data_IF_163094466594
#
_entry.id   IF_163094466594
#
_cell.length_a   1.000
_cell.length_b   1.000
_cell.length_c   1.000
_cell.angle_alpha   90.00
_cell.angle_beta   90.00
_cell.angle_gamma   90.00
#
_symmetry.space_group_name_H-M   'P 1'
#
loop_
_entity.id
_entity.type
_entity.pdbx_description
1 polymer ?
#
# COMPACT_ATOMS: atom_id res chain seq x y z
N UNK A 1 -21.71 22.71 1.40
CA UNK A 1 -22.06 21.18 1.49
C UNK A 1 -21.01 20.93 2.93
N UNK A 2 -21.60 20.25 4.34
CA UNK A 2 -20.59 19.43 5.17
C UNK A 2 -20.33 18.33 4.55
N UNK A 3 -19.35 18.05 5.99
CA UNK A 3 -18.18 16.86 5.37
C UNK A 3 -19.03 15.54 4.54
N UNK A 4 -20.63 15.29 5.06
CA UNK A 4 -21.01 13.84 4.78
C UNK A 4 -21.92 14.78 3.52
N UNK A 5 -22.11 15.71 2.92
CA UNK A 5 -22.38 15.95 1.84
C UNK A 5 -21.11 15.97 0.92
N UNK A 6 -20.68 16.26 1.08
CA UNK A 6 -19.53 16.72 0.47
C UNK A 6 -18.97 15.16 0.19
N UNK A 7 -18.43 14.30 1.01
CA UNK A 7 -18.50 12.86 0.86
C UNK A 7 -19.43 11.96 -0.16
N UNK A 8 -20.44 12.18 -0.22
CA UNK A 8 -21.71 11.17 -0.76
C UNK A 8 -21.31 12.02 -2.04
N UNK A 9 -20.93 13.44 -2.37
CA UNK A 9 -20.74 14.17 -3.60
C UNK A 9 -19.54 13.28 -4.21
N UNK A 10 -18.55 13.45 -4.05
CA UNK A 10 -17.11 12.74 -4.56
C UNK A 10 -17.73 11.25 -4.44
N UNK A 11 -18.08 10.39 -3.57
CA UNK A 11 -18.44 9.11 -4.21
C UNK A 11 -19.93 8.46 -5.03
N UNK A 12 -20.89 9.56 -4.86
CA UNK A 12 -21.94 9.23 -6.06
C UNK A 12 -21.65 9.85 -7.75
N UNK A 13 -21.07 10.92 -7.22
CA UNK A 13 -20.80 11.64 -9.07
C UNK A 13 -19.83 11.15 -9.64
N UNK A 14 -18.64 10.83 -9.29
CA UNK A 14 -17.38 10.61 -9.31
C UNK A 14 -17.15 8.86 -10.05
N UNK A 15 -16.65 8.78 -11.20
CA UNK A 15 -16.28 7.23 -11.79
C UNK A 15 -15.29 7.04 -10.26
N UNK A 16 -15.46 5.92 -9.41
CA UNK A 16 -14.61 5.29 -8.96
C UNK A 16 -14.06 3.90 -8.91
N UNK A 17 -13.23 3.81 -8.92
CA UNK A 17 -12.30 1.86 -8.97
C UNK A 17 -12.75 0.85 -8.30
N UNK A 18 -13.62 1.41 -6.97
CA UNK A 18 -13.76 0.62 -5.90
C UNK A 18 -15.99 0.15 -6.26
N UNK A 19 -16.01 0.94 -7.20
CA UNK A 19 -17.52 0.85 -7.63
C UNK A 19 -18.19 0.06 -9.08
N UNK A 20 -16.82 0.52 -9.92
CA UNK A 20 -17.12 0.49 -10.97
C UNK A 20 -15.83 -0.21 -11.79
N UNK A 21 -15.11 -0.34 -10.78
CA UNK A 21 -13.59 -1.44 -11.39
C UNK A 21 -12.90 -0.95 -12.69
N UNK A 22 -12.36 -1.06 -13.61
CA UNK A 22 -11.83 -0.81 -14.82
C UNK A 22 -12.62 0.63 -15.45
N UNK A 23 -13.69 0.67 -15.57
CA UNK A 23 -14.44 2.21 -16.29
C UNK A 23 -14.18 2.96 -15.36
N UNK A 24 -13.31 3.06 -14.34
CA UNK A 24 -13.10 4.25 -13.83
C UNK A 24 -11.82 4.61 -13.89
N UNK A 25 -10.43 3.69 -14.64
CA UNK A 25 -9.74 4.29 -15.70
C UNK A 25 -9.82 4.94 -16.29
N UNK A 26 -8.89 5.93 -16.38
CA UNK A 26 -8.40 7.23 -17.11
C UNK A 26 -7.13 6.92 -18.14
N UNK A 27 -7.38 6.64 -19.21
CA UNK A 27 -6.06 6.31 -19.86
C UNK A 27 -4.59 7.39 -20.20
N UNK A 28 -5.17 8.44 -19.49
CA UNK A 28 -3.71 9.72 -19.40
C UNK A 28 -4.04 10.86 -18.55
N UNK A 29 -2.91 11.69 -18.66
CA UNK A 29 -2.81 12.01 -17.21
C UNK A 29 -3.16 13.76 -17.46
N UNK A 30 -4.42 13.84 -18.40
CA UNK A 30 -5.03 15.33 -18.56
C UNK A 30 -5.86 15.62 -17.51
N UNK A 31 -6.69 15.03 -17.28
CA UNK A 31 -7.32 15.77 -16.40
C UNK A 31 -6.86 16.16 -14.92
N UNK A 32 -5.83 15.20 -14.67
CA UNK A 32 -4.92 15.40 -13.08
C UNK A 32 -4.51 16.72 -13.12
N UNK A 33 -3.42 16.96 -14.68
CA UNK A 33 -2.67 18.37 -14.83
C UNK A 33 -4.15 19.25 -14.97
N UNK A 34 -5.23 19.16 -15.75
CA UNK A 34 -6.38 20.25 -15.57
C UNK A 34 -6.39 20.61 -14.14
N UNK A 35 -7.03 19.65 -13.22
CA UNK A 35 -6.93 19.58 -11.77
C UNK A 35 -5.91 20.58 -10.82
N UNK A 36 -4.74 19.88 -11.27
CA UNK A 36 -3.48 20.73 -11.09
C UNK A 36 -3.56 22.33 -11.14
N UNK A 37 -3.85 22.51 -12.45
CA UNK A 37 -3.75 23.59 -13.03
C UNK A 37 -4.78 24.49 -12.09
N UNK A 38 -6.11 24.25 -11.69
CA UNK A 38 -7.42 24.97 -11.14
C UNK A 38 -7.05 25.20 -9.86
N UNK A 39 -6.10 24.69 -9.62
CA UNK A 39 -4.99 25.00 -7.68
C UNK A 39 -3.53 25.36 -7.88
N UNK A 40 -3.56 26.10 -9.00
CA UNK A 40 -1.99 26.57 -9.53
C UNK A 40 -0.55 25.35 -9.06
N UNK A 41 -1.00 24.40 -9.74
CA UNK A 41 0.25 23.14 -9.95
C UNK A 41 0.67 22.93 -8.49
N UNK A 42 -0.08 22.52 -7.17
CA UNK A 42 1.02 22.61 -6.29
C UNK A 42 1.69 21.21 -6.12
N UNK A 43 1.98 20.19 -7.36
CA UNK A 43 2.70 19.80 -7.17
C UNK A 43 3.63 19.66 -7.56
N UNK A 44 4.04 20.74 -8.35
CA UNK A 44 5.65 21.79 -8.49
C UNK A 44 6.11 22.12 -7.72
N UNK A 45 5.87 22.40 -6.24
CA UNK A 45 6.88 23.42 -5.44
C UNK A 45 6.73 22.08 -4.00
N UNK A 46 6.34 20.65 -4.30
CA UNK A 46 6.86 19.74 -3.07
C UNK A 46 7.52 19.03 -3.40
N UNK A 47 8.31 18.83 -2.81
CA UNK A 47 9.58 17.84 -2.93
C UNK A 47 8.86 16.37 -2.58
N UNK A 48 9.11 15.38 -3.47
CA UNK A 48 8.71 13.83 -3.29
C UNK A 48 9.41 12.86 -3.40
N UNK A 49 9.22 12.11 -2.71
CA UNK A 49 9.51 10.63 -3.07
C UNK A 49 8.01 9.76 -3.64
N UNK A 50 7.91 9.08 -4.47
CA UNK A 50 7.22 8.55 -5.49
C UNK A 50 7.46 7.21 -5.33
N UNK A 51 6.26 6.24 -5.16
CA UNK A 51 6.30 4.75 -4.89
C UNK A 51 5.68 4.09 -5.50
N UNK A 52 6.25 3.15 -6.75
CA UNK A 52 5.26 2.32 -7.51
C UNK A 52 5.32 0.27 -6.98
N UNK A 53 4.64 -0.16 -7.13
CA UNK A 53 4.74 -1.46 -7.08
C UNK A 53 3.49 -2.43 -6.85
N UNK A 54 3.55 -4.01 -7.05
CA UNK A 54 2.42 -4.52 -7.08
C UNK A 54 1.87 -4.45 -5.52
N UNK A 55 3.15 -5.18 -4.49
CA UNK A 55 2.79 -5.21 -2.99
C UNK A 55 3.69 -4.64 -2.61
N UNK A 56 3.59 -4.39 -1.33
CA UNK A 56 4.68 -3.94 -0.35
C UNK A 56 4.51 -1.95 -0.51
N UNK A 57 3.90 -1.14 -1.64
CA UNK A 57 3.40 0.11 -1.51
C UNK A 57 3.35 1.27 0.01
N UNK A 58 1.94 0.47 0.51
CA UNK A 58 1.73 1.56 1.41
C UNK A 58 2.87 1.32 2.65
N UNK A 59 3.37 -0.07 2.74
CA UNK A 59 4.42 -0.60 3.91
C UNK A 59 5.71 0.58 3.65
N UNK A 60 5.85 0.50 2.76
CA UNK A 60 7.31 1.26 1.97
C UNK A 60 6.78 2.96 2.53
N UNK A 61 5.71 3.23 1.75
CA UNK A 61 5.27 4.74 1.91
C UNK A 61 5.18 5.09 3.66
N UNK A 62 4.59 4.37 4.53
CA UNK A 62 3.87 4.37 5.96
C UNK A 62 6.20 4.31 6.81
N UNK A 63 6.87 3.67 6.63
CA UNK A 63 7.89 3.34 6.69
C UNK A 63 9.30 4.53 6.86
N UNK A 64 8.83 5.39 5.23
CA UNK A 64 9.49 6.17 5.03
C UNK A 64 8.94 7.46 5.92
N UNK A 65 7.73 8.03 5.68
CA UNK A 65 7.07 9.15 6.12
C UNK A 65 7.35 8.56 7.94
N UNK A 66 7.17 7.73 8.51
CA UNK A 66 7.88 7.81 9.86
C UNK A 66 8.62 8.03 10.28
N UNK A 67 9.90 7.77 9.04
CA UNK A 67 11.70 8.24 9.25
C UNK A 67 11.96 9.39 8.97
N UNK A 68 10.82 9.60 8.40
CA UNK A 68 11.37 11.77 7.88
C UNK A 68 10.69 12.15 9.54
N UNK A 69 9.44 11.97 9.97
CA UNK A 69 8.85 12.38 10.65
C UNK A 69 9.36 12.43 11.81
N UNK A 70 10.25 11.36 12.44
CA UNK A 70 11.32 10.89 13.32
C UNK A 70 12.80 11.86 13.16
N UNK A 71 13.05 12.46 12.07
CA UNK A 71 14.16 12.95 11.67
C UNK A 71 13.62 14.47 11.90
N UNK A 72 12.90 14.63 12.22
CA UNK A 72 11.93 16.60 12.40
C UNK A 72 11.97 17.08 11.24
N UNK A 73 11.00 16.44 10.44
CA UNK A 73 10.68 16.79 9.07
C UNK A 73 9.15 16.76 9.25
N UNK A 74 8.44 17.71 8.28
CA UNK A 74 7.31 18.05 8.27
C UNK A 74 6.88 17.07 7.34
N UNK A 75 6.20 16.30 7.24
CA UNK A 75 5.92 14.97 6.51
C UNK A 75 4.69 15.13 5.80
N UNK A 76 4.37 15.42 4.47
CA UNK A 76 3.13 14.68 4.19
C UNK A 76 3.06 13.17 3.34
N UNK A 77 2.07 12.49 3.43
CA UNK A 77 2.18 11.11 3.34
C UNK A 77 0.58 11.35 2.42
N UNK A 78 0.85 10.35 1.06
CA UNK A 78 -0.70 10.12 0.24
C UNK A 78 -0.70 8.63 0.08
N UNK A 79 -1.77 8.30 0.26
CA UNK A 79 -1.72 6.80 0.43
C UNK A 79 -2.89 6.25 0.25
N UNK A 80 -3.57 5.03 -0.55
CA UNK A 80 -4.53 4.56 -1.23
C UNK A 80 -4.25 3.00 -1.22
N UNK A 81 -5.94 2.44 -1.49
CA UNK A 81 -6.69 3.01 -0.73
C UNK A 81 -6.96 3.42 0.81
N UNK A 82 -7.87 3.71 1.55
CA UNK A 82 -8.37 4.28 2.60
C UNK A 82 -8.53 2.77 3.51
N UNK A 83 -9.21 2.81 4.38
CA UNK A 83 -9.12 1.65 5.15
C UNK A 83 -10.60 1.66 5.61
N UNK A 84 -10.91 2.36 6.49
CA UNK A 84 -12.22 3.25 7.10
C UNK A 84 -12.64 4.55 6.80
N UNK A 85 -11.41 5.69 7.38
CA UNK A 85 -11.82 6.83 6.79
C UNK A 85 -11.28 7.42 5.53
N UNK A 86 -11.76 8.62 4.76
CA UNK A 86 -11.19 8.97 3.42
C UNK A 86 -10.37 9.59 3.51
N UNK A 87 -9.85 10.47 4.46
CA UNK A 87 -8.88 11.29 4.83
C UNK A 87 -7.29 10.34 5.67
N UNK A 88 -7.81 9.26 5.60
CA UNK A 88 -6.53 8.10 5.93
C UNK A 88 -5.49 8.56 4.63
N UNK A 89 -6.10 8.49 3.58
CA UNK A 89 -5.15 8.97 2.17
C UNK A 89 -4.30 9.84 2.29
N UNK A 90 -4.60 11.05 2.85
CA UNK A 90 -3.81 12.46 3.03
C UNK A 90 -3.36 12.25 4.32
N UNK A 91 -2.28 12.79 4.73
CA UNK A 91 -1.70 12.73 6.56
C UNK A 91 -0.61 13.65 6.13
N UNK A 92 -0.30 14.77 7.21
CA UNK A 92 0.60 14.92 7.66
C UNK A 92 1.26 15.01 9.08
N UNK A 93 2.47 14.02 9.38
CA UNK A 93 3.27 14.12 10.49
C UNK A 93 1.88 12.67 11.42
N UNK A 94 1.60 11.86 10.39
CA UNK A 94 0.72 10.83 11.05
C UNK A 94 -1.38 11.39 11.27
N UNK A 95 -1.22 12.78 11.31
CA UNK A 95 -2.41 13.29 10.93
C UNK A 95 -3.19 13.50 10.06
N UNK A 96 -4.27 12.97 9.85
CA UNK A 96 -5.06 12.85 8.38
C UNK A 96 -5.75 14.46 8.49
N UNK A 97 -6.17 14.95 7.28
CA UNK A 97 -5.94 16.19 7.09
C UNK A 97 -7.93 15.99 7.35
N UNK A 98 -8.14 17.39 8.15
CA UNK A 98 -9.01 18.81 8.77
C UNK A 98 -9.99 17.79 7.65
N UNK A 99 -11.45 17.55 7.96
CA UNK A 99 -13.03 17.69 7.75
C UNK A 99 -13.07 19.01 6.80
N UNK A 100 -12.89 20.06 7.34
CA UNK A 100 -13.11 20.90 6.71
C UNK A 100 -12.22 21.48 5.28
N UNK A 101 -11.18 21.44 5.41
CA UNK A 101 -9.97 20.84 4.37
C UNK A 101 -10.63 20.85 3.08
N UNK A 102 -11.37 19.35 3.21
CA UNK A 102 -11.93 18.39 2.31
C UNK A 102 -12.93 19.32 1.66
N UNK A 103 -14.23 19.61 2.52
CA UNK A 103 -15.17 20.54 2.10
C UNK A 103 -14.67 21.82 1.22
N UNK A 104 -13.76 22.73 1.58
CA UNK A 104 -13.53 23.84 1.47
C UNK A 104 -12.89 23.58 -0.10
N UNK A 105 -11.66 22.50 -0.07
CA UNK A 105 -11.49 22.17 -1.67
C UNK A 105 -11.64 21.64 -2.69
N UNK A 106 -12.70 20.69 -2.20
CA UNK A 106 -14.32 20.25 -2.73
C UNK A 106 -14.86 21.42 -3.65
N UNK A 107 -15.62 22.19 -2.82
CA UNK A 107 -16.02 23.82 -3.22
C UNK A 107 -15.55 24.18 -3.70
N UNK A 108 -13.89 25.19 -3.95
CA UNK A 108 -12.99 25.52 -4.73
C UNK A 108 -13.11 25.05 -5.80
N UNK A 109 -13.02 23.73 -5.90
CA UNK A 109 -12.85 23.03 -7.82
C UNK A 109 -13.90 22.71 -8.12
N UNK A 110 -15.11 23.14 -7.29
CA UNK A 110 -16.30 21.91 -8.01
C UNK A 110 -16.56 22.71 -9.65
N UNK A 111 -16.51 23.82 -9.50
CA UNK A 111 -16.95 24.56 -11.20
C UNK A 111 -15.83 23.40 -12.29
N UNK A 112 -14.46 23.31 -12.06
CA UNK A 112 -13.24 22.79 -12.40
C UNK A 112 -13.71 21.17 -12.59
N UNK A 113 -14.66 20.61 -11.64
CA UNK A 113 -14.80 19.31 -11.50
C UNK A 113 -16.31 18.79 -12.38
N UNK A 114 -16.81 19.99 -12.60
CA UNK A 114 -18.12 19.25 -13.79
C UNK A 114 -17.46 19.76 -14.89
N UNK A 115 -16.51 20.47 -15.22
CA UNK A 115 -16.29 21.48 -16.60
C UNK A 115 -15.20 19.94 -17.40
N UNK A 116 -14.61 19.50 -16.34
CA UNK A 116 -13.18 18.70 -16.56
C UNK A 116 -13.51 16.49 -16.57
N UNK A 117 -14.56 16.56 -16.05
CA UNK A 117 -15.81 15.18 -15.33
C UNK A 117 -14.40 14.39 -15.00
N UNK A 118 -13.90 14.98 -14.00
CA UNK A 118 -12.34 13.67 -13.98
C UNK A 118 -13.34 12.47 -12.35
N UNK A 119 -12.37 11.85 -12.66
CA UNK A 119 -12.29 10.64 -11.45
C UNK A 119 -11.71 10.65 -9.98
N UNK A 120 -12.39 10.02 -9.39
CA UNK A 120 -13.04 10.29 -7.34
C UNK A 120 -11.21 10.39 -7.16
N UNK A 121 -10.21 9.04 -7.92
CA UNK A 121 -9.10 9.41 -7.87
C UNK A 121 -8.36 10.34 -8.52
N UNK A 122 -8.44 10.68 -9.39
CA UNK A 122 -7.89 11.90 -9.98
C UNK A 122 -7.88 12.96 -9.23
N UNK A 123 -9.37 13.44 -8.75
CA UNK A 123 -9.67 14.80 -7.64
C UNK A 123 -8.80 14.56 -5.89
N UNK A 124 -8.63 13.29 -5.56
CA UNK A 124 -7.99 12.96 -4.46
C UNK A 124 -6.66 13.41 -4.48
N UNK A 125 -5.93 13.09 -5.59
CA UNK A 125 -4.74 13.35 -5.74
C UNK A 125 -3.96 14.75 -5.93
N UNK A 126 -4.93 15.52 -6.51
CA UNK A 126 -4.70 16.78 -6.83
C UNK A 126 -5.53 17.48 -5.15
N UNK A 127 -6.03 16.98 -4.74
CA UNK A 127 -6.42 17.24 -3.15
C UNK A 127 -5.30 17.36 -2.05
N UNK A 128 -4.70 16.18 -2.22
CA UNK A 128 -3.05 15.87 -1.81
C UNK A 128 -1.94 17.00 -2.25
N UNK A 129 -1.82 17.02 -2.82
CA UNK A 129 -0.70 18.23 -3.62
C UNK A 129 -1.29 19.29 -2.82
N UNK A 130 -2.38 19.73 -2.76
CA UNK A 130 -2.60 21.23 -2.07
C UNK A 130 -2.66 21.59 -1.26
N UNK A 131 -2.95 20.24 -0.56
CA UNK A 131 -3.18 20.36 1.32
C UNK A 131 -1.47 20.67 1.66
N UNK A 132 -0.35 19.42 0.64
CA UNK A 132 1.14 19.37 1.41
C UNK A 132 1.27 20.72 0.84
N UNK A 133 1.26 21.50 -0.41
CA UNK A 133 1.69 22.82 -0.46
C UNK A 133 0.94 23.94 0.60
N UNK A 134 -0.29 23.75 0.89
CA UNK A 134 -1.14 24.86 2.02
C UNK A 134 -0.09 24.18 3.43
N UNK A 135 -0.08 23.40 3.57
CA UNK A 135 1.01 23.09 5.04
C UNK A 135 2.29 23.13 4.80
N UNK A 136 2.83 23.43 3.73
CA UNK A 136 4.31 23.35 3.82
C UNK A 136 5.09 22.68 4.41
N UNK A 137 4.90 21.35 3.72
CA UNK A 137 5.54 20.19 3.95
C UNK A 137 7.08 19.98 3.76
N UNK A 138 7.50 19.85 4.44
CA UNK A 138 9.55 19.23 3.79
C UNK A 138 9.76 18.07 2.69
N UNK A 139 8.20 17.20 2.47
CA UNK A 139 8.65 16.04 1.74
C UNK A 139 7.54 15.79 1.95
N UNK A 140 6.90 14.97 1.15
CA UNK A 140 5.57 14.36 0.66
C UNK A 140 6.31 12.91 0.57
N UNK A 141 5.72 11.70 0.89
CA UNK A 141 6.14 10.09 0.31
C UNK A 141 4.55 10.13 -0.57
N UNK A 142 4.69 9.91 -1.77
CA UNK A 142 3.36 9.75 -2.32
C UNK A 142 3.40 8.02 -2.92
N UNK A 143 2.16 7.18 -3.01
CA UNK A 143 2.38 6.50 -3.22
C UNK A 143 1.49 6.22 -4.45
N UNK A 144 1.58 5.03 -5.84
CA UNK A 144 0.48 5.17 -6.75
C UNK A 144 -0.14 4.65 -6.62
N UNK A 145 -1.52 4.51 -7.19
CA UNK A 145 -2.72 3.81 -6.91
C UNK A 145 -2.62 2.52 -8.02
N UNK A 146 -2.91 3.07 -9.31
CA UNK A 146 -2.65 1.82 -9.56
C UNK A 146 -1.44 1.44 -10.97
N UNK A 147 -0.61 1.37 -11.61
CA UNK A 147 0.51 0.92 -11.95
C UNK A 147 1.83 2.03 -12.30
N UNK A 148 1.68 3.14 -12.71
CA UNK A 148 2.63 4.13 -12.54
C UNK A 148 3.01 4.80 -13.90
N UNK A 149 2.66 4.30 -15.10
CA UNK A 149 2.89 5.56 -15.73
C UNK A 149 2.03 6.39 -16.03
N UNK A 150 1.12 5.76 -16.06
CA UNK A 150 -0.43 6.87 -16.72
C UNK A 150 -1.37 6.66 -15.29
N UNK A 151 -0.88 6.43 -13.65
CA UNK A 151 -1.55 7.07 -12.59
C UNK A 151 -1.56 8.32 -12.44
N UNK A 152 -2.50 8.87 -11.66
CA UNK A 152 -2.75 10.24 -11.51
C UNK A 152 -1.67 11.19 -10.54
N UNK A 153 -0.75 10.14 -9.56
CA UNK A 153 0.14 10.58 -9.04
C UNK A 153 1.57 10.95 -9.91
N UNK A 154 1.73 10.46 -11.26
CA UNK A 154 2.43 10.73 -12.24
C UNK A 154 3.28 12.39 -13.15
N UNK A 155 2.15 12.91 -12.56
CA UNK A 155 2.13 14.54 -12.48
C UNK A 155 3.64 15.18 -11.69
N UNK A 156 4.30 14.58 -11.02
CA UNK A 156 5.29 15.02 -10.35
C UNK A 156 6.69 14.35 -10.68
N UNK A 157 7.72 15.29 -10.07
CA UNK A 157 9.51 14.92 -10.47
C UNK A 157 9.41 14.76 -8.86
N UNK A 158 9.81 13.35 -8.80
CA UNK A 158 10.01 13.40 -7.19
C UNK A 158 11.75 13.34 -7.05
N UNK A 159 12.41 13.34 -5.87
CA UNK A 159 13.69 13.46 -5.30
C UNK A 159 14.10 12.02 -5.70
N UNK A 160 13.21 10.70 -5.57
CA UNK A 160 13.70 9.32 -5.57
C UNK A 160 12.29 8.18 -5.75
N UNK A 161 12.76 7.61 -7.08
CA UNK A 161 11.53 6.86 -7.74
C UNK A 161 11.92 5.32 -6.75
N UNK A 162 10.71 4.70 -6.22
CA UNK A 162 10.48 3.43 -5.68
C UNK A 162 10.08 2.20 -6.36
N UNK A 163 10.17 1.14 -6.66
CA UNK A 163 9.28 0.18 -7.09
C UNK A 163 9.70 -1.24 -6.44
N UNK A 164 8.75 -1.34 -5.50
CA UNK A 164 8.71 -2.11 -4.08
C UNK A 164 8.49 -3.74 -4.53
N UNK A 165 7.72 -3.91 -5.76
CA UNK A 165 7.59 -5.61 -6.41
C UNK A 165 7.26 -5.36 -7.72
N UNK A 166 6.88 -6.21 -8.18
CA UNK A 166 6.29 -6.74 -9.19
C UNK A 166 5.59 -8.23 -9.36
N UNK A 167 4.48 -8.53 -9.20
CA UNK A 167 3.71 -9.65 -9.34
C UNK A 167 1.94 -9.36 -10.41
N UNK A 168 1.58 -10.37 -10.55
CA UNK A 168 0.20 -10.34 -11.17
C UNK A 168 -0.69 -9.98 -10.20
N UNK A 169 -1.00 -8.96 -10.81
CA UNK A 169 -2.10 -8.36 -10.20
C UNK A 169 -2.91 -7.38 -11.07
N UNK A 170 -4.17 -6.30 -11.14
CA UNK A 170 -4.71 -5.92 -12.06
C UNK A 170 -4.48 -5.69 -13.86
N UNK A 171 -4.60 -7.34 -13.96
CA UNK A 171 -3.97 -7.74 -16.00
C UNK A 171 -4.80 -7.14 -16.64
N UNK A 172 -6.29 -6.92 -16.49
CA UNK A 172 -6.87 -6.39 -17.53
C UNK A 172 -6.66 -4.65 -17.72
N UNK A 173 -5.50 -4.17 -16.93
CA UNK A 173 -5.56 -3.13 -16.98
C UNK A 173 -4.01 -2.62 -17.31
N UNK A 174 -2.73 -3.61 -16.64
CA UNK A 174 -1.24 -3.52 -16.78
C UNK A 174 -0.64 -3.94 -17.63
N UNK A 175 -1.61 -5.31 -18.26
CA UNK A 175 -1.36 -6.35 -18.88
C UNK A 175 -0.66 -7.68 -17.98
N UNK A 176 -1.30 -8.72 -19.01
CA UNK A 176 -0.96 -10.42 -17.86
C UNK A 176 0.33 -11.06 -18.20
N UNK A 177 1.70 -10.06 -18.01
CA UNK A 177 2.59 -11.06 -18.02
C UNK A 177 3.63 -9.60 -17.10
N UNK A 178 4.67 -10.48 -16.02
CA UNK A 178 5.49 -9.57 -15.41
C UNK A 178 6.06 -8.42 -15.96
N UNK A 179 6.56 -8.85 -17.19
CA UNK A 179 6.85 -7.55 -18.21
C UNK A 179 6.13 -6.08 -18.80
N UNK A 180 4.81 -6.72 -18.91
CA UNK A 180 4.37 -5.86 -19.30
C UNK A 180 3.59 -4.75 -17.94
N UNK A 181 3.59 -5.40 -16.75
CA UNK A 181 3.22 -5.12 -15.24
C UNK A 181 4.38 -3.80 -14.89
N UNK A 182 5.38 -4.53 -14.90
CA UNK A 182 6.92 -4.33 -14.56
C UNK A 182 7.22 -2.86 -15.92
N UNK A 183 7.09 -2.79 -16.52
CA UNK A 183 6.82 -1.47 -17.89
C UNK A 183 6.00 -0.30 -17.53
N UNK A 184 4.44 -0.64 -17.04
CA UNK A 184 3.61 -0.36 -16.62
C UNK A 184 4.06 1.65 -15.06
N UNK A 185 4.71 0.38 -14.26
CA UNK A 185 5.60 0.73 -13.05
C UNK A 185 6.49 1.67 -13.35
N UNK A 186 7.42 1.25 -14.04
CA UNK A 186 8.60 1.84 -14.82
C UNK A 186 8.53 3.06 -15.23
N UNK A 187 7.09 3.73 -15.26
CA UNK A 187 6.75 4.84 -16.02
C UNK A 187 6.79 5.84 -14.86
N UNK A 188 6.79 5.61 -13.50
CA UNK A 188 7.30 6.48 -12.55
C UNK A 188 9.21 7.13 -12.74
N UNK A 189 9.44 6.31 -13.47
CA UNK A 189 11.21 6.62 -13.45
C UNK A 189 11.41 7.75 -14.27
N UNK A 190 12.20 8.38 -13.86
CA UNK A 190 11.81 10.24 -14.41
C UNK A 190 13.55 10.40 -14.69
N UNK A 191 14.07 11.75 -15.41
CA UNK A 191 15.18 11.84 -15.93
C UNK A 191 16.50 12.07 -15.08
N UNK A 192 17.36 11.91 -14.71
CA UNK A 192 18.25 12.32 -13.56
C UNK A 192 18.00 12.22 -11.97
N UNK A 193 16.69 11.25 -12.14
CA UNK A 193 16.11 10.76 -10.80
C UNK A 193 16.45 9.47 -10.22
N UNK A 194 17.20 9.17 -8.91
CA UNK A 194 17.49 7.71 -8.52
C UNK A 194 16.49 6.78 -8.84
N UNK A 195 16.47 5.51 -8.71
CA UNK A 195 15.57 4.78 -8.73
C UNK A 195 15.62 3.80 -7.90
N UNK A 196 15.13 3.25 -6.90
CA UNK A 196 15.48 2.16 -6.29
C UNK A 196 14.19 1.13 -6.52
N UNK A 197 14.72 -0.44 -6.86
CA UNK A 197 14.12 -1.33 -7.32
C UNK A 197 14.30 -2.78 -5.82
N UNK A 198 13.03 -2.79 -5.64
CA UNK A 198 12.68 -3.78 -4.73
C UNK A 198 12.86 -5.14 -5.14
N UNK A 199 12.61 -6.27 -4.55
CA UNK A 199 13.32 -7.80 -5.00
C UNK A 199 11.65 -8.14 -5.63
N UNK A 200 12.62 -8.69 -6.72
CA UNK A 200 11.57 -9.25 -7.86
C UNK A 200 11.98 -9.85 -8.57
N UNK A 201 11.37 -10.81 -9.68
CA UNK A 201 12.24 -11.81 -10.36
C UNK A 201 12.85 -11.48 -11.28
N UNK A 202 14.50 -12.14 -11.21
CA UNK A 202 16.14 -11.64 -12.11
C UNK A 202 15.77 -11.19 -13.32
N UNK A 203 14.82 -11.81 -13.87
CA UNK A 203 14.66 -11.26 -15.35
C UNK A 203 14.22 -10.12 -15.66
N UNK A 204 13.62 -9.21 -14.50
CA UNK A 204 12.94 -7.76 -14.73
C UNK A 204 14.20 -7.21 -14.65
N UNK A 205 15.43 -6.99 -13.62
CA UNK A 205 16.22 -6.21 -13.31
C UNK A 205 16.56 -5.32 -14.78
N UNK A 206 16.81 -6.15 -16.27
CA UNK A 206 17.53 -5.41 -17.19
C UNK A 206 16.21 -4.56 -17.74
N UNK A 207 15.14 -4.78 -17.62
CA UNK A 207 14.51 -3.80 -18.44
C UNK A 207 14.14 -2.88 -17.60
N UNK A 208 14.28 -2.95 -16.34
CA UNK A 208 14.02 -1.34 -15.78
C UNK A 208 15.67 -0.78 -15.87
N UNK A 209 16.72 -1.61 -15.62
CA UNK A 209 17.72 -0.78 -16.24
C UNK A 209 17.76 0.08 -18.07
N UNK A 210 17.42 -0.75 -18.79
CA UNK A 210 17.31 -0.19 -19.94
C UNK A 210 15.88 1.17 -19.85
N UNK A 211 15.61 1.20 -19.31
CA UNK A 211 13.92 2.56 -18.98
C UNK A 211 14.92 3.42 -18.17
N UNK A 212 15.82 3.26 -17.14
CA UNK A 212 16.48 4.34 -16.76
C UNK A 212 17.83 4.74 -17.80
N UNK A 213 18.35 3.95 -18.73
CA UNK A 213 19.52 3.86 -20.09
C UNK A 213 18.09 5.14 -20.48
N UNK A 214 17.12 4.71 -21.13
CA UNK A 214 16.47 5.36 -22.19
C UNK A 214 15.88 6.86 -21.65
N UNK A 215 15.89 7.05 -20.62
CA UNK A 215 15.22 8.50 -19.75
C UNK A 215 17.03 9.33 -18.93
N UNK A 216 17.61 9.17 -18.55
CA UNK A 216 19.04 9.27 -18.11
C UNK A 216 20.04 9.15 -18.76
N UNK A 217 20.02 8.44 -20.27
CA UNK A 217 21.15 8.66 -21.19
C UNK A 217 22.40 7.26 -20.25
N UNK A 218 23.55 7.42 -20.39
CA UNK A 218 24.35 6.45 -20.18
C UNK A 218 25.06 6.71 -18.84
N UNK A 219 24.75 7.56 -17.96
CA UNK A 219 24.70 6.81 -16.52
C UNK A 219 23.93 6.86 -15.38
N UNK A 220 23.32 5.24 -16.14
CA UNK A 220 22.64 4.52 -15.38
C UNK A 220 23.27 3.94 -13.73
N UNK A 221 24.70 3.88 -13.21
CA UNK A 221 24.80 3.55 -12.25
C UNK A 221 24.79 4.45 -11.37
N UNK A 222 24.15 5.91 -11.60
CA UNK A 222 23.92 7.21 -10.77
C UNK A 222 22.54 6.74 -10.21
N UNK A 223 22.04 6.09 -10.99
CA UNK A 223 20.04 6.12 -11.06
C UNK A 223 19.47 5.38 -10.57
N UNK A 224 20.32 3.86 -10.64
CA UNK A 224 19.55 2.46 -10.79
C UNK A 224 20.39 1.88 -9.61
N UNK A 225 19.13 1.41 -8.30
CA UNK A 225 19.48 1.35 -7.67
C UNK A 225 18.82 -0.21 -7.12
N UNK A 226 19.69 -1.30 -6.57
CA UNK A 226 18.64 -2.76 -6.21
C UNK A 226 18.97 -2.83 -4.93
N UNK A 227 17.91 -2.66 -4.48
CA UNK A 227 17.81 -2.90 -2.54
C UNK A 227 18.65 -3.66 -2.22
N UNK A 228 18.06 -4.90 -2.67
CA UNK A 228 18.77 -6.25 -2.80
C UNK A 228 20.60 -6.28 -3.04
N UNK A 229 20.82 -5.94 -3.60
CA UNK A 229 22.44 -5.74 -4.14
C UNK A 229 22.89 -4.57 -2.38
N UNK A 230 22.37 -3.84 -2.57
CA UNK A 230 22.78 -2.43 -1.61
C UNK A 230 22.82 -2.89 -0.15
N UNK A 231 21.87 -4.25 0.31
CA UNK A 231 21.86 -4.53 1.50
C UNK A 231 21.43 -6.27 1.73
N UNK A 232 22.03 -6.84 1.99
CA UNK A 232 22.01 -8.23 2.60
C UNK A 232 20.89 -8.42 3.83
N UNK A 233 20.00 -8.97 3.94
CA UNK A 233 19.64 -9.71 5.42
C UNK A 233 20.36 -10.77 5.94
N UNK A 234 20.97 -10.80 7.43
CA UNK A 234 21.72 -11.83 7.78
C UNK A 234 20.80 -12.26 8.97
N UNK A 235 19.73 -11.97 9.26
CA UNK A 235 19.07 -13.19 10.33
C UNK A 235 17.39 -11.70 10.16
N UNK A 236 16.51 -13.22 10.62
CA UNK A 236 14.95 -12.56 10.83
C UNK A 236 14.62 -13.30 11.61
N UNK A 237 14.16 -12.48 13.16
CA UNK A 237 13.31 -13.25 14.15
C UNK A 237 11.75 -12.56 14.05
N UNK A 238 10.58 -13.37 14.41
CA UNK A 238 9.24 -13.34 14.28
C UNK A 238 9.24 -13.41 15.64
N UNK A 239 8.34 -12.13 16.28
CA UNK A 239 7.62 -12.17 17.35
C UNK A 239 6.49 -11.06 17.23
N UNK A 240 6.38 -10.24 18.61
CA UNK A 240 5.79 -9.09 18.27
C UNK A 240 6.09 -7.78 17.49
N UNK A 241 7.41 -7.75 17.74
CA UNK A 241 8.42 -6.86 16.80
C UNK A 241 8.94 -7.61 15.39
N UNK A 242 8.95 -7.42 14.39
CA UNK A 242 9.71 -8.24 13.21
C UNK A 242 11.13 -7.46 13.70
N UNK A 243 12.38 -8.53 13.81
CA UNK A 243 13.61 -8.31 14.49
C UNK A 243 14.37 -8.98 12.84
N UNK A 244 15.27 -7.48 12.50
CA UNK A 244 15.68 -7.89 11.39
C UNK A 244 17.11 -7.36 11.23
N UNK A 245 18.38 -7.93 11.12
CA UNK A 245 19.85 -7.92 10.81
C UNK A 245 19.86 -7.88 9.76
N UNK A 246 20.88 -6.45 9.38
CA UNK A 246 20.75 -6.19 7.55
C UNK A 246 22.56 -5.73 8.04
N UNK A 247 23.11 -6.42 6.55
CA UNK A 247 24.71 -5.91 5.93
C UNK A 247 24.47 -5.17 5.21
N UNK A 248 25.04 -3.76 5.63
CA UNK A 248 25.51 -2.64 4.23
C UNK A 248 26.41 -3.40 3.41
N UNK A 249 26.07 -3.59 1.73
CA UNK A 249 27.20 -4.16 0.92
C UNK A 249 28.23 -3.03 0.72
N UNK A 250 28.08 -1.66 0.90
CA UNK A 250 29.46 -0.94 0.11
C UNK A 250 30.10 -0.97 1.40
N UNK A 251 29.42 -0.94 2.36
CA UNK A 251 30.24 -0.37 3.88
C UNK A 251 30.77 -1.42 4.77
N UNK A 252 30.30 -2.14 4.45
CA UNK A 252 30.09 -3.92 5.19
C UNK A 252 29.76 -3.69 6.69
N UNK A 253 29.40 -2.84 7.44
CA UNK A 253 28.22 -2.21 8.42
C UNK A 253 27.19 -3.10 8.74
N UNK A 254 27.16 -3.71 9.82
CA UNK A 254 26.00 -4.61 9.93
C UNK A 254 24.87 -3.43 10.91
N UNK A 255 23.47 -3.59 10.80
CA UNK A 255 22.55 -2.82 11.68
C UNK A 255 21.37 -4.08 12.18
N UNK A 256 20.66 -3.54 13.24
CA UNK A 256 19.71 -4.34 13.82
C UNK A 256 18.46 -3.02 13.65
N UNK A 257 17.51 -3.35 13.17
CA UNK A 257 16.23 -3.39 13.38
C UNK A 257 15.18 -3.98 14.00
N UNK A 258 14.04 -3.31 14.66
CA UNK A 258 13.22 -3.99 15.38
C UNK A 258 11.68 -2.99 14.51
N UNK A 259 11.10 -4.12 13.89
CA UNK A 259 9.93 -3.09 12.99
C UNK A 259 8.94 -3.75 13.96
N UNK A 260 8.19 -2.56 14.25
CA UNK A 260 6.02 -3.14 14.58
C UNK A 260 5.50 -3.13 13.54
N UNK A 261 5.53 -3.87 12.28
CA UNK A 261 5.05 -4.41 11.44
C UNK A 261 5.64 -5.70 10.97
N UNK A 262 4.84 -6.87 12.04
CA UNK A 262 5.61 -8.30 12.35
C UNK A 262 5.25 -9.16 11.14
N UNK A 263 4.48 -9.15 9.79
CA UNK A 263 4.78 -10.14 8.59
C UNK A 263 6.10 -10.11 8.34
N UNK A 264 6.44 -11.35 7.87
CA UNK A 264 7.44 -11.46 7.48
C UNK A 264 8.28 -11.12 6.04
N UNK A 265 6.83 -10.45 5.19
CA UNK A 265 7.81 -10.06 3.97
C UNK A 265 8.22 -8.49 4.08
N UNK A 266 8.16 -7.56 5.39
CA UNK A 266 8.34 -6.55 5.27
C UNK A 266 10.04 -6.67 5.42
N UNK A 267 10.51 -7.74 5.99
CA UNK A 267 12.18 -7.48 5.17
C UNK A 267 12.63 -7.18 3.85
N UNK A 268 11.78 -7.47 2.77
CA UNK A 268 12.25 -6.84 1.80
C UNK A 268 11.87 -5.28 1.57
N UNK A 269 10.86 -5.10 1.86
CA UNK A 269 10.26 -3.48 2.35
C UNK A 269 10.99 -2.55 2.70
N UNK A 270 11.89 -3.50 3.76
CA UNK A 270 12.68 -2.49 4.54
C UNK A 270 14.08 -2.07 3.53
N UNK A 271 14.57 -3.09 2.88
CA UNK A 271 15.53 -2.79 2.37
C UNK A 271 15.24 -1.83 0.91
N UNK A 272 14.20 -1.43 0.70
CA UNK A 272 13.72 -0.66 -0.14
C UNK A 272 13.83 1.12 0.63
N UNK A 273 13.25 0.74 1.59
CA UNK A 273 12.95 1.91 2.83
C UNK A 273 14.59 2.29 3.27
N UNK A 274 15.79 1.47 3.30
CA UNK A 274 16.79 1.71 3.71
C UNK A 274 17.71 2.24 2.55
N UNK A 275 17.79 1.75 1.29
CA UNK A 275 17.80 2.61 -0.26
C UNK A 275 18.14 3.74 0.26
N UNK A 276 16.28 3.65 -0.12
CA UNK A 276 15.72 5.27 -0.39
C UNK A 276 16.25 6.18 0.98
N UNK A 277 16.55 5.71 1.86
CA UNK A 277 17.20 6.66 3.25
C UNK A 277 18.56 7.05 3.13
N UNK A 278 19.07 6.35 2.03
CA UNK A 278 20.72 6.26 1.74
C UNK A 278 20.98 7.34 1.09
N UNK A 279 19.90 7.24 -0.07
CA UNK A 279 20.26 8.29 -0.99
C UNK A 279 19.30 9.48 -0.84
N UNK A 280 18.51 9.44 0.19
CA UNK A 280 18.22 11.23 0.70
C UNK A 280 19.67 11.48 1.79
N UNK A 281 20.09 10.92 2.19
CA UNK A 281 21.04 11.20 2.94
C UNK A 281 21.90 11.94 2.38
N UNK A 282 22.69 11.10 1.17
CA UNK A 282 23.66 11.69 -0.03
C UNK A 282 23.00 12.98 -0.39
N UNK A 283 21.59 13.30 -0.85
CA UNK A 283 21.11 14.34 -1.31
C UNK A 283 21.27 15.66 0.45
N UNK A 284 22.02 14.98 1.42
CA UNK A 284 21.91 15.97 2.47
C UNK A 284 20.59 16.14 3.32
N UNK A 285 19.79 15.38 3.01
CA UNK A 285 19.15 15.15 4.20
C UNK A 285 19.16 14.31 5.23
N UNK A 286 19.42 14.90 6.84
CA UNK A 286 19.72 15.37 8.31
C UNK A 286 19.22 13.69 8.77
N UNK A 287 19.23 12.67 8.02
CA UNK A 287 18.64 11.37 9.07
C UNK A 287 19.59 10.27 9.26
N UNK A 288 19.78 10.65 10.76
CA UNK A 288 20.71 9.61 11.20
C UNK A 288 20.23 8.16 11.61
N UNK A 289 21.02 7.31 11.97
CA UNK A 289 20.32 5.83 12.45
C UNK A 289 19.38 6.11 13.81
N UNK A 290 19.79 6.47 14.42
CA UNK A 290 18.96 6.80 15.53
C UNK A 290 17.37 6.79 15.28
N UNK A 291 17.03 7.69 14.52
CA UNK A 291 16.05 7.95 13.58
C UNK A 291 15.24 6.95 12.87
N UNK A 292 16.14 6.32 12.56
CA UNK A 292 15.72 4.99 11.97
C UNK A 292 15.33 4.00 12.44
N UNK A 293 16.06 3.94 13.57
CA UNK A 293 15.66 2.58 14.34
C UNK A 293 14.98 2.92 15.63
N UNK A 294 14.26 4.55 15.94
CA UNK A 294 12.97 4.33 16.49
C UNK A 294 11.87 4.46 16.16
N UNK A 295 12.21 4.86 14.61
CA UNK A 295 10.64 5.24 13.31
C UNK A 295 10.16 4.17 13.29
N UNK A 296 10.67 3.37 13.22
CA UNK A 296 10.40 1.92 12.42
C UNK A 296 9.75 0.95 13.34
N UNK A 297 10.33 0.96 15.30
CA UNK A 297 9.50 0.74 16.03
C UNK A 297 7.76 1.34 16.18
N UNK A 298 7.30 2.45 15.49
CA UNK A 298 7.03 3.03 16.00
C UNK A 298 5.65 3.12 14.33
N UNK A 299 6.21 2.75 13.56
CA UNK A 299 5.74 3.18 12.22
C UNK A 299 3.70 3.20 12.27
N UNK A 300 2.99 2.09 13.17
CA UNK A 300 1.82 1.68 12.95
C UNK A 300 1.35 3.38 13.74
N UNK A 301 2.08 3.50 15.14
CA UNK A 301 1.43 3.98 16.21
C UNK A 301 1.77 5.87 15.40
N UNK A 302 2.94 5.67 14.79
CA UNK A 302 3.35 7.16 13.99
C UNK A 302 2.57 7.63 12.75
N UNK A 303 2.05 6.18 12.46
CA UNK A 303 1.60 6.96 10.90
C UNK A 303 -0.07 6.27 10.41
N UNK A 304 -0.49 5.80 11.06
CA UNK A 304 -1.99 5.13 11.12
C UNK A 304 -2.09 3.80 10.06
N UNK A 305 -0.94 3.18 10.14
CA UNK A 305 -0.79 2.00 8.79
C UNK A 305 -1.34 0.63 9.94
N UNK A 306 -2.13 0.06 8.55
CA UNK A 306 -3.30 -0.93 9.41
C UNK A 306 -3.68 -2.10 8.11
N UNK A 307 -3.96 -3.45 8.93
CA UNK A 307 -3.85 -4.40 7.96
C UNK A 307 -2.63 -5.00 7.55
N UNK A 308 -1.99 -5.35 7.93
CA UNK A 308 -0.66 -5.86 7.33
C UNK A 308 0.43 -6.68 8.85
N UNK A 309 -0.52 -8.11 8.99
CA UNK A 309 -0.53 -8.71 9.60
C UNK A 309 -0.65 -8.32 11.12
N UNK A 310 -1.87 -7.48 11.42
CA UNK A 310 -2.07 -6.98 12.34
C UNK A 310 -2.37 -7.98 13.46
N UNK A 311 -2.18 -7.43 14.55
CA UNK A 311 -2.82 -8.46 15.96
C UNK A 311 -4.08 -7.28 16.44
N UNK A 312 -5.59 -8.37 16.07
CA UNK A 312 -6.43 -7.77 16.72
C UNK A 312 -7.19 -7.63 18.21
N UNK A 313 -6.10 -8.69 18.34
CA UNK A 313 -7.08 -9.78 19.84
C UNK A 313 -5.66 -10.24 20.07
N UNK A 314 -5.28 -11.23 21.14
CA UNK A 314 -4.21 -12.17 21.69
C UNK A 314 -4.42 -12.95 21.74
N UNK A 315 -5.80 -13.42 22.29
CA UNK A 315 -6.15 -15.46 22.76
C UNK A 315 -7.94 -15.09 22.52
N UNK A 316 -8.42 -15.85 21.89
CA UNK A 316 -7.37 -16.65 20.46
C UNK A 316 -6.71 -15.16 20.02
N UNK A 317 -6.01 -15.64 19.53
CA UNK A 317 -5.57 -14.29 18.51
C UNK A 317 -5.93 -14.04 17.38
N UNK A 318 -6.53 -13.11 17.02
CA UNK A 318 -7.09 -12.51 15.84
C UNK A 318 -5.80 -11.81 15.15
N UNK A 319 -5.92 -11.80 13.93
CA UNK A 319 -5.06 -11.48 13.02
C UNK A 319 -5.51 -11.09 11.60
N UNK A 320 -5.69 -9.73 11.19
CA UNK A 320 -6.39 -8.80 9.98
C UNK A 320 -4.77 -8.43 9.23
N UNK A 321 -5.00 -9.35 7.49
CA UNK A 321 -4.25 -9.01 6.52
C UNK A 321 -5.01 -8.47 5.75
N UNK A 322 -4.08 -7.86 4.55
CA UNK A 322 -5.09 -7.33 3.55
C UNK A 322 -4.67 -7.92 2.32
N UNK A 323 -3.72 -9.28 2.61
CA UNK A 323 -3.39 -9.91 0.95
C UNK A 323 -4.40 -10.08 0.25
N UNK A 324 -4.61 -10.02 -1.44
CA UNK A 324 -5.98 -10.39 -1.88
C UNK A 324 -5.04 -10.56 -3.43
N UNK A 325 -4.12 -11.00 -3.53
CA UNK A 325 -3.66 -11.06 -4.78
C UNK A 325 -2.71 -12.42 -4.59
N UNK A 326 -2.30 -13.43 -5.56
CA UNK A 326 -1.48 -14.73 -5.26
C UNK A 326 -0.19 -14.03 -4.54
N UNK A 327 0.76 -13.14 -4.95
CA UNK A 327 1.97 -12.78 -4.09
C UNK A 327 1.44 -12.74 -3.15
N UNK A 328 0.60 -12.24 -2.55
CA UNK A 328 0.26 -11.42 -1.10
C UNK A 328 -0.55 -12.66 -0.31
N UNK A 329 -0.71 -13.79 -0.51
CA UNK A 329 -1.57 -14.52 -0.14
C UNK A 329 -0.07 -15.98 0.52
N UNK A 330 0.18 -16.16 -0.64
CA UNK A 330 1.78 -16.80 -0.95
C UNK A 330 2.71 -16.11 0.29
N UNK A 331 2.44 -15.02 0.64
CA UNK A 331 3.40 -14.06 1.79
C UNK A 331 2.77 -14.37 2.96
N UNK A 332 1.32 -14.42 3.08
CA UNK A 332 0.44 -15.15 3.77
C UNK A 332 0.76 -16.01 4.79
N UNK A 333 0.97 -17.27 3.86
CA UNK A 333 0.79 -18.51 4.01
C UNK A 333 2.36 -18.72 4.23
N UNK A 334 3.60 -18.49 4.51
CA UNK A 334 4.92 -18.17 4.51
C UNK A 334 4.65 -17.84 6.19
N UNK A 335 4.08 -16.72 6.23
CA UNK A 335 3.85 -15.99 7.51
C UNK A 335 3.15 -17.62 8.63
N UNK A 336 2.29 -18.11 8.07
CA UNK A 336 1.20 -19.09 9.02
C UNK A 336 2.43 -20.00 9.24
N UNK A 337 3.35 -20.55 8.46
CA UNK A 337 4.33 -22.05 8.72
C UNK A 337 5.34 -21.11 10.07
N UNK A 338 5.69 -20.27 10.17
CA UNK A 338 6.14 -19.06 11.83
C UNK A 338 5.43 -19.14 12.63
N UNK A 339 4.27 -19.23 12.55
CA UNK A 339 3.50 -18.66 13.50
C UNK A 339 2.88 -20.00 14.25
N UNK A 340 2.83 -20.04 15.08
CA UNK A 340 2.61 -21.05 16.34
C UNK A 340 1.07 -20.98 16.80
N UNK A 341 0.17 -22.02 16.63
CA UNK A 341 -1.39 -22.00 16.49
C UNK A 341 -1.28 -23.66 16.78
N UNK A 342 -2.89 -24.26 17.45
CA UNK A 342 -3.42 -25.27 17.69
C UNK A 342 -3.89 -25.34 16.39
N UNK A 343 -4.98 -24.76 16.18
CA UNK A 343 -6.23 -24.29 15.06
C UNK A 343 -5.97 -23.58 14.00
N UNK A 344 -6.41 -23.29 12.99
CA UNK A 344 -5.94 -21.90 12.29
C UNK A 344 -8.01 -22.17 11.79
N UNK A 345 -8.12 -20.80 11.46
CA UNK A 345 -9.72 -20.57 11.22
C UNK A 345 -9.37 -19.38 10.00
N UNK A 346 -9.43 -19.32 9.26
CA UNK A 346 -9.37 -18.03 7.83
C UNK A 346 -10.94 -17.73 7.21
N UNK A 347 -11.08 -16.11 7.85
CA UNK A 347 -12.23 -16.16 7.50
C UNK A 347 -11.50 -15.26 6.05
N UNK A 348 -12.21 -15.11 5.17
CA UNK A 348 -12.02 -14.76 3.79
C UNK A 348 -12.74 -14.54 2.75
N UNK A 349 -12.79 -13.36 1.71
CA UNK A 349 -13.93 -12.63 0.86
C UNK A 349 -12.56 -11.74 -0.13
N UNK A 350 -13.25 -11.98 -1.08
CA UNK A 350 -12.76 -11.29 -2.03
C UNK A 350 -13.44 -10.61 -3.08
N UNK A 351 -12.41 -9.58 -4.11
CA UNK A 351 -13.39 -9.19 -5.11
C UNK A 351 -12.96 -9.46 -6.45
N UNK A 352 -14.38 -9.46 -7.13
CA UNK A 352 -14.25 -10.43 -8.33
C UNK A 352 -12.85 -10.46 -9.92
N UNK A 353 -12.65 -8.74 -9.58
CA UNK A 353 -11.94 -8.27 -10.61
C UNK A 353 -10.22 -9.01 -10.21
N UNK A 354 -10.35 -9.32 -9.21
CA UNK A 354 -8.74 -10.43 -8.67
C UNK A 354 -8.78 -11.99 -9.25
N UNK A 355 -7.66 -12.36 -9.70
CA UNK A 355 -7.26 -13.71 -9.52
C UNK A 355 -7.43 -14.60 -8.73
N UNK A 356 -8.70 -14.82 -8.58
CA UNK A 356 -9.47 -15.79 -7.30
C UNK A 356 -9.08 -16.67 -7.08
N UNK A 357 -8.66 -17.62 -8.36
CA UNK A 357 -8.56 -18.83 -8.55
C UNK A 357 -6.91 -19.39 -7.95
N UNK A 358 -5.88 -18.10 -8.62
CA UNK A 358 -4.55 -18.46 -8.18
C UNK A 358 -4.32 -18.17 -6.82
N UNK A 359 -5.27 -17.59 -6.07
CA UNK A 359 -4.96 -16.79 -4.51
C UNK A 359 -5.76 -18.16 -3.84
N UNK A 360 -7.00 -18.62 -4.14
CA UNK A 360 -7.24 -19.97 -3.25
C UNK A 360 -6.19 -21.12 -3.75
N UNK A 361 -5.70 -21.02 -4.69
CA UNK A 361 -4.81 -22.41 -4.69
C UNK A 361 -3.43 -22.32 -4.08
N UNK A 362 -2.77 -21.25 -3.24
CA UNK A 362 -2.24 -21.11 -2.55
C UNK A 362 -2.12 -21.40 -0.53
N UNK A 363 -3.50 -21.21 -0.48
CA UNK A 363 -4.30 -21.22 1.36
C UNK A 363 -4.03 -22.93 1.68
N UNK A 364 -3.94 -23.19 2.98
CA UNK A 364 -3.98 -24.22 3.13
C UNK A 364 -5.06 -25.09 3.37
N UNK A 365 -5.12 -26.59 3.07
CA UNK A 365 -6.02 -27.14 3.26
C UNK A 365 -7.33 -27.65 4.46
N UNK A 366 -5.98 -27.47 5.02
CA UNK A 366 -6.58 -27.93 6.86
C UNK A 366 -7.39 -27.13 7.83
N UNK A 367 -7.46 -25.62 7.52
CA UNK A 367 -7.67 -24.61 8.09
C UNK A 367 -9.22 -24.65 7.98
N UNK A 368 -9.56 -24.07 8.84
CA UNK A 368 -11.78 -23.97 8.93
C UNK A 368 -11.90 -22.43 8.50
N UNK A 369 -12.81 -22.60 7.00
CA UNK A 369 -12.82 -21.54 6.32
C UNK A 369 -13.98 -21.18 6.91
N UNK A 370 -14.31 -19.79 6.50
CA UNK A 370 -15.08 -18.79 6.78
C UNK A 370 -15.55 -17.70 5.58
N UNK A 371 -16.14 -18.20 4.65
CA UNK A 371 -16.09 -17.19 3.58
C UNK A 371 -16.88 -16.39 3.72
N UNK A 372 -16.48 -15.09 3.62
CA UNK A 372 -17.52 -13.90 4.21
C UNK A 372 -17.41 -12.39 2.67
N UNK A 373 -18.07 -11.60 2.36
CA UNK A 373 -18.01 -10.51 1.65
C UNK A 373 -17.82 -9.19 2.09
N UNK A 374 -17.47 -8.41 1.49
CA UNK A 374 -17.32 -7.06 1.93
C UNK A 374 -18.90 -6.22 1.08
N UNK A 375 -19.07 -5.10 1.52
CA UNK A 375 -20.19 -4.68 1.69
C UNK A 375 -20.26 -3.68 0.01
N UNK A 376 -19.46 -3.66 -0.78
CA UNK A 376 -19.40 -3.10 -2.08
C UNK A 376 -19.47 -4.00 -2.83
N UNK A 377 -20.24 -3.12 -4.48
CA UNK A 377 -20.99 -3.74 -5.79
C UNK A 377 -19.48 -4.82 -6.28
N UNK A 378 -18.93 -4.65 -6.12
CA UNK A 378 -17.42 -5.78 -6.47
C UNK A 378 -16.87 -6.73 -5.82
N UNK A 379 -17.53 -6.87 -4.47
CA UNK A 379 -17.57 -8.05 -3.73
C UNK A 379 -17.88 -9.29 -4.48
N UNK A 380 -17.17 -10.04 -4.20
CA UNK A 380 -17.67 -11.68 -5.05
C UNK A 380 -18.75 -12.29 -3.77
N UNK A 381 -20.09 -12.86 -4.08
CA UNK A 381 -20.55 -13.29 -3.09
C UNK A 381 -20.29 -14.47 -2.39
N UNK A 382 -20.43 -14.19 -1.05
CA UNK A 382 -19.34 -15.05 0.00
C UNK A 382 -19.86 -16.80 -0.54
N UNK A 383 -20.87 -17.06 -0.90
CA UNK A 383 -21.38 -18.59 -1.49
C UNK A 383 -20.72 -18.76 -2.52
N UNK A 384 -20.53 -17.64 -3.59
CA UNK A 384 -19.81 -18.05 -5.12
C UNK A 384 -18.28 -18.66 -4.37
N UNK A 385 -18.05 -17.51 -3.53
CA UNK A 385 -16.63 -17.82 -3.36
C UNK A 385 -15.94 -19.50 -2.51
N UNK A 386 -17.17 -19.64 -1.65
CA UNK A 386 -16.94 -20.84 -1.50
C UNK A 386 -17.23 -22.38 -2.45
N UNK A 387 -17.83 -22.15 -3.46
CA UNK A 387 -18.14 -22.56 -4.76
C UNK A 387 -16.88 -23.00 -5.33
N UNK A 388 -16.29 -21.80 -5.18
CA UNK A 388 -14.91 -22.10 -6.24
C UNK A 388 -13.55 -22.45 -5.42
N UNK A 389 -13.86 -22.42 -4.23
CA UNK A 389 -12.91 -22.89 -2.95
C UNK A 389 -12.80 -24.60 -3.26
N UNK A 390 -14.17 -24.70 -3.38
CA UNK A 390 -14.23 -26.43 -3.01
C UNK A 390 -13.56 -27.46 -4.22
N UNK A 391 -13.24 -26.36 -5.15
CA UNK A 391 -12.74 -26.90 -6.48
C UNK A 391 -10.79 -27.33 -5.84
N UNK A 392 -10.18 -26.41 -4.86
CA UNK A 392 -8.77 -26.72 -4.31
C UNK A 392 -9.22 -27.28 -2.98
N UNK A 393 -10.02 -27.86 -2.45
CA UNK A 393 -10.56 -28.65 -1.51
C UNK A 393 -10.31 -27.61 -0.37
N UNK A 394 -10.62 -26.65 -0.42
CA UNK A 394 -10.95 -25.66 0.92
C UNK A 394 -12.51 -26.03 1.79
N UNK A 395 -13.00 -26.22 2.43
CA UNK A 395 -14.05 -26.50 3.05
C UNK A 395 -14.75 -25.64 4.11
N UNK A 396 -15.63 -25.01 4.38
CA UNK A 396 -15.99 -24.18 5.62
C UNK A 396 -17.18 -23.87 5.32
N UNK A 397 -17.46 -22.73 5.97
CA UNK A 397 -18.94 -22.50 6.48
C UNK A 397 -19.24 -21.00 5.79
N UNK A 398 -20.61 -20.32 5.12
CA UNK A 398 -20.99 -19.23 4.68
C UNK A 398 -21.73 -18.21 5.85
N UNK A 399 -20.53 -16.82 5.99
CA UNK A 399 -21.37 -16.21 6.90
C UNK A 399 -20.81 -14.55 6.06
N UNK A 400 -21.68 -14.19 5.59
CA UNK A 400 -21.62 -13.37 4.58
C UNK A 400 -20.96 -11.84 5.17
N UNK A 401 -21.59 -11.31 6.15
CA UNK A 401 -21.05 -10.25 7.26
C UNK A 401 -19.86 -10.33 7.79
N UNK A 402 -18.58 -9.67 8.00
CA UNK A 402 -16.95 -10.25 8.40
C UNK A 402 -17.07 -10.06 10.01
N UNK A 403 -17.54 -9.15 10.26
CA UNK A 403 -17.95 -9.30 11.97
C UNK A 403 -18.70 -10.25 13.05
N UNK A 404 -19.82 -10.55 12.00
CA UNK A 404 -20.44 -12.10 12.13
C UNK A 404 -19.82 -13.19 12.05
N UNK A 405 -18.91 -13.11 10.97
CA UNK A 405 -18.02 -14.15 10.75
C UNK A 405 -16.96 -14.45 12.28
N UNK A 406 -16.59 -12.82 12.24
CA UNK A 406 -15.71 -13.31 13.52
C UNK A 406 -16.23 -13.48 14.78
N UNK A 407 -16.92 -13.01 14.83
CA UNK A 407 -18.13 -13.59 16.01
C UNK A 407 -17.96 -15.03 16.22
N UNK A 408 -18.83 -15.54 15.09
CA UNK A 408 -18.94 -17.02 14.84
C UNK A 408 -17.61 -17.25 15.22
N UNK A 409 -16.32 -17.52 14.72
CA UNK A 409 -14.90 -18.12 14.56
C UNK A 409 -15.04 -17.94 16.43
N UNK A 410 -14.88 -16.98 16.73
CA UNK A 410 -14.20 -16.31 18.27
C UNK A 410 -15.27 -17.55 18.89
N UNK A 411 -16.36 -17.49 18.78
CA UNK A 411 -17.37 -18.62 20.00
C UNK A 411 -16.64 -20.01 19.86
N UNK A 412 -16.33 -20.75 18.76
CA UNK A 412 -15.90 -21.90 18.22
C UNK A 412 -14.44 -22.08 18.37
N UNK A 413 -13.51 -20.61 18.54
CA UNK A 413 -11.84 -20.96 18.73
C UNK A 413 -11.31 -20.97 20.24
N UNK A 414 -10.62 -21.58 20.67
CA UNK A 414 -10.18 -22.13 21.89
C UNK A 414 -8.93 -21.15 21.92
N UNK A 415 -7.99 -20.90 23.07
CA UNK A 415 -7.25 -19.34 23.42
C UNK A 415 -6.09 -19.38 22.36
N UNK A 416 -5.25 -21.07 22.11
CA UNK A 416 -4.53 -21.00 21.08
C UNK A 416 -4.49 -21.70 19.97
N UNK A 417 -6.32 -21.46 18.97
CA UNK A 417 -6.04 -21.18 17.79
C UNK A 417 -5.57 -19.62 17.53
N UNK A 418 -5.48 -19.65 15.90
CA UNK A 418 -5.41 -18.53 15.38
C UNK A 418 -6.68 -18.38 14.56
N UNK A 419 -6.91 -16.80 14.20
CA UNK A 419 -8.01 -16.78 13.39
C UNK A 419 -7.33 -15.32 12.78
N UNK A 420 -7.28 -15.98 11.30
CA UNK A 420 -6.90 -15.11 10.60
C UNK A 420 -8.10 -14.02 8.89
N UNK A 421 -8.13 -13.05 9.38
CA UNK A 421 -8.77 -12.46 8.17
C UNK A 421 -8.18 -11.76 7.07
N UNK A 422 -8.99 -11.94 5.70
CA UNK A 422 -7.83 -11.63 4.47
C UNK A 422 -8.86 -12.04 3.47
N UNK A 423 -8.03 -11.37 2.26
CA UNK A 423 -8.45 -11.71 0.88
C UNK A 423 -9.22 -10.17 0.46
N UNK A 424 -9.16 -9.12 1.25
CA UNK A 424 -9.40 -8.07 0.47
C UNK A 424 -9.57 -6.44 0.92
N UNK A 425 -8.78 -5.71 1.10
CA UNK A 425 -8.58 -4.53 2.14
C UNK A 425 -10.20 -3.92 1.91
N UNK A 426 -11.29 -3.94 1.43
CA UNK A 426 -12.39 -3.98 1.66
C UNK A 426 -13.17 -4.67 3.07
N UNK A 427 -12.83 -6.17 2.97
CA UNK A 427 -13.23 -6.95 4.07
C UNK A 427 -12.69 -6.25 5.44
N UNK A 428 -11.95 -6.10 5.57
CA UNK A 428 -10.25 -5.65 6.39
C UNK A 428 -11.14 -4.44 7.09
N UNK A 429 -11.40 -3.81 5.97
CA UNK A 429 -12.19 -2.15 6.52
C UNK A 429 -13.18 -2.25 6.82
N UNK A 430 -14.21 -3.23 7.16
CA UNK A 430 -15.24 -3.54 7.39
C UNK A 430 -15.31 -4.02 9.25
N UNK A 431 -13.66 -4.71 9.43
CA UNK A 431 -14.01 -4.72 11.15
C UNK A 431 -13.96 -4.16 11.75
N UNK A 432 -14.89 -4.16 12.94
CA UNK A 432 -15.55 -3.15 13.70
C UNK A 432 -14.25 -3.11 14.89
N UNK A 433 -13.53 -3.98 15.02
CA UNK A 433 -11.95 -3.77 15.68
C UNK A 433 -11.04 -3.36 15.42
N UNK A 434 -10.98 -2.78 13.91
CA UNK A 434 -9.86 -1.84 13.70
C UNK A 434 -10.87 -0.42 13.97
N UNK A 435 -9.80 0.49 14.76
CA UNK A 435 -10.29 1.83 15.62
C UNK A 435 -10.23 2.71 14.16
N UNK A 436 -11.11 3.59 14.18
CA UNK A 436 -10.95 4.70 13.87
C UNK A 436 -10.29 6.19 14.00
N UNK A 437 -9.74 7.10 13.45
CA UNK A 437 -8.65 8.10 14.02
C UNK A 437 -9.51 8.68 14.66
N UNK A 438 -10.94 8.81 15.24
CA UNK A 438 -11.71 10.24 15.94
C UNK A 438 -11.36 9.22 17.44
N UNK A 439 -10.43 8.88 17.84
CA UNK A 439 -10.64 8.98 19.53
C UNK A 439 -8.87 9.07 19.79
#
# INVERSE_FOLDING_TARGET
MNYSETLSYLYEKLPRFSRIGAAAYKADLSNTVALCAAVDNPQNSIKTIHIAGTNGKGSVSHMLAAIFQQAGYKTGLYTSPHLKDFRERIRINGVPCSKQFIVDFTQKIQPSIESIEPSFFEITVAMAFEYFKQEAVDIAIIETGLGGRLDSTNVIHPLVSVITSIGMDHMHLLGDTPEAIALEKAGIIKKDVPVVIGKMQPNLYPLFKNVVLQVSGSNVASFFHLAEQAWQITEVTLGNLLDIQVKEMATGNSFHYHLDLPGIYQQYNLLCVLSTVRIMQQKGWAIRSEHIEQALQQVVTSTGLHGRWETLQVAPRVIADVAHNEDGIRQLVQQLQYTAYHRLWLIIGMVKDKDVNSALAQLPKEAMYIFAQAGIPRAMPAKELQQMAQKYQLTGEVVPDVNDALHHALSKAAKDDLIVICGSIFLVGELDAIYTTDQ
#
